data_IF_375993963210
#
_entry.id   IF_375993963210
#
_cell.length_a   1.000
_cell.length_b   1.000
_cell.length_c   1.000
_cell.angle_alpha   90.00
_cell.angle_beta   90.00
_cell.angle_gamma   90.00
#
_symmetry.space_group_name_H-M   'P 1'
#
loop_
_entity.id
_entity.type
_entity.pdbx_description
1 polymer ?
#
# COMPACT_ATOMS: atom_id res chain seq x y z
N UNK A 1 -9.21 1.40 -20.45
CA UNK A 1 -9.17 0.55 -18.95
C UNK A 1 -10.33 -0.23 -18.90
N UNK A 2 -10.18 -1.47 -18.50
CA UNK A 2 -10.91 -2.51 -18.24
C UNK A 2 -11.76 -2.93 -16.58
N UNK A 3 -12.67 -2.92 -16.48
CA UNK A 3 -13.07 -3.27 -15.09
C UNK A 3 -12.43 -4.26 -14.31
N UNK A 4 -11.81 -5.54 -15.09
CA UNK A 4 -11.31 -6.54 -14.68
C UNK A 4 -10.12 -6.05 -13.94
N UNK A 5 -9.10 -4.61 -14.25
CA UNK A 5 -7.74 -4.50 -13.82
C UNK A 5 -8.54 -3.40 -12.35
N UNK A 6 -9.02 -2.97 -11.85
CA UNK A 6 -9.59 -2.11 -10.52
C UNK A 6 -9.77 -3.17 -9.69
N UNK A 7 -9.09 -2.88 -8.68
CA UNK A 7 -8.32 -3.54 -7.32
C UNK A 7 -9.35 -3.04 -6.08
N UNK A 8 -9.56 -3.79 -5.16
CA UNK A 8 -10.04 -3.32 -3.97
C UNK A 8 -8.46 -2.81 -3.21
N UNK A 9 -8.58 -2.41 -2.13
CA UNK A 9 -7.59 -2.26 -0.96
C UNK A 9 -7.66 -3.51 -0.05
N UNK A 10 -8.38 -4.60 -0.30
CA UNK A 10 -8.19 -5.45 0.37
C UNK A 10 -7.36 -6.50 -0.35
N UNK A 11 -7.84 -6.88 -2.15
CA UNK A 11 -7.10 -7.41 -3.13
C UNK A 11 -5.93 -6.91 -2.82
N UNK A 12 -5.30 -5.82 -3.04
CA UNK A 12 -4.26 -5.05 -2.35
C UNK A 12 -3.65 -5.83 -1.50
N UNK A 13 -4.20 -5.55 -0.83
CA UNK A 13 -3.28 -6.30 0.55
C UNK A 13 -2.82 -7.77 0.57
N UNK A 14 -3.76 -8.25 0.20
CA UNK A 14 -3.69 -9.52 0.13
C UNK A 14 -2.69 -9.90 -1.11
N UNK A 15 -2.57 -9.85 -2.32
CA UNK A 15 -1.51 -9.92 -3.46
C UNK A 15 0.09 -9.38 -2.90
N UNK A 16 -0.03 -8.08 -2.63
CA UNK A 16 1.49 -7.71 -2.16
C UNK A 16 1.60 -8.07 -0.88
N UNK A 17 1.03 -8.47 0.20
CA UNK A 17 1.42 -8.89 1.58
C UNK A 17 1.51 -7.44 2.23
N UNK A 18 1.01 -6.73 2.34
CA UNK A 18 0.90 -5.08 2.94
C UNK A 18 -0.50 -5.03 3.74
N UNK A 19 -0.25 -4.82 4.68
CA UNK A 19 -1.49 -4.30 6.00
C UNK A 19 -2.24 -3.18 5.25
N UNK A 20 -3.31 -3.39 5.68
CA UNK A 20 -4.57 -2.52 4.96
C UNK A 20 -4.32 -1.20 5.61
N UNK A 21 -3.76 -1.40 6.84
CA UNK A 21 -3.82 0.04 7.30
C UNK A 21 -2.97 0.79 6.81
N UNK A 22 -1.68 -0.04 6.51
CA UNK A 22 -0.72 1.21 5.60
C UNK A 22 -0.93 1.52 4.38
N UNK A 23 -2.09 0.76 3.46
CA UNK A 23 -2.57 0.80 2.30
C UNK A 23 -3.37 2.52 2.77
N UNK A 24 -3.93 2.45 3.65
CA UNK A 24 -5.13 3.14 3.89
C UNK A 24 -4.32 4.75 4.16
N UNK A 25 -3.31 4.76 4.79
CA UNK A 25 -2.28 5.60 5.04
C UNK A 25 -1.91 6.75 4.12
N UNK A 26 -1.58 4.87 2.81
CA UNK A 26 -1.08 6.18 1.82
C UNK A 26 -1.76 6.27 0.40
N UNK A 27 -3.06 5.98 0.51
CA UNK A 27 -3.99 6.91 -0.13
C UNK A 27 -4.01 8.17 -0.20
N UNK A 28 -3.45 9.22 1.25
CA UNK A 28 -2.82 10.43 1.08
C UNK A 28 -1.98 11.09 -0.25
N UNK A 29 -1.52 10.22 -0.51
CA UNK A 29 -0.16 10.16 -1.62
C UNK A 29 -0.88 9.51 -2.76
N UNK A 30 -2.34 9.59 -2.53
CA UNK A 30 -3.34 9.57 -4.27
C UNK A 30 -4.51 10.77 -4.49
N UNK A 31 -4.76 10.64 -6.29
CA UNK A 31 -5.93 11.59 -5.93
C UNK A 31 -7.22 10.70 -6.29
N UNK A 32 -7.59 11.01 -5.62
CA UNK A 32 -9.28 10.35 -5.36
C UNK A 32 -10.36 11.21 -6.65
N UNK A 33 -11.34 10.05 -7.63
CA UNK A 33 -11.66 10.07 -9.19
C UNK A 33 -11.03 9.55 -10.06
N UNK A 34 -9.51 9.53 -9.44
CA UNK A 34 -8.56 9.27 -10.59
C UNK A 34 -8.19 7.67 -10.38
N UNK A 35 -7.05 7.79 -9.38
CA UNK A 35 -6.15 6.77 -9.15
C UNK A 35 -7.18 5.60 -7.64
N UNK A 36 -8.07 6.30 -7.30
CA UNK A 36 -8.91 5.45 -6.47
C UNK A 36 -10.46 6.35 -6.13
N UNK A 37 -11.02 5.23 -5.59
CA UNK A 37 -12.82 5.83 -5.26
C UNK A 37 -13.34 5.19 -4.47
N UNK A 38 -13.73 6.26 -3.14
CA UNK A 38 -14.35 5.76 -1.87
C UNK A 38 -16.15 5.22 -2.39
N UNK A 39 -16.13 4.32 -2.53
CA UNK A 39 -18.00 3.88 -2.45
C UNK A 39 -18.93 4.41 -1.62
N UNK A 40 -18.49 5.13 -0.44
CA UNK A 40 -19.14 5.22 0.76
C UNK A 40 -18.81 4.74 2.14
N UNK A 41 -19.43 5.08 3.29
CA UNK A 41 -19.45 4.97 4.72
C UNK A 41 -19.56 3.20 4.39
N UNK A 42 -17.91 2.42 5.22
CA UNK A 42 -17.57 0.88 5.46
C UNK A 42 -17.55 0.34 4.22
N UNK A 43 -17.96 0.85 2.95
CA UNK A 43 -17.24 0.29 1.63
C UNK A 43 -16.14 -0.22 1.07
N UNK A 44 -15.87 -1.09 0.54
CA UNK A 44 -14.31 -0.89 -0.15
C UNK A 44 -14.62 0.39 -0.95
N UNK A 45 -12.78 0.61 -0.97
CA UNK A 45 -12.11 1.30 -1.63
C UNK A 45 -11.37 0.48 -3.39
N UNK A 46 -12.06 1.72 -4.05
CA UNK A 46 -11.73 0.90 -5.58
C UNK A 46 -10.40 1.88 -5.80
N UNK A 47 -9.31 0.70 -6.39
CA UNK A 47 -7.76 1.41 -7.03
C UNK A 47 -7.81 0.84 -8.42
N UNK A 48 -7.81 1.97 -8.98
CA UNK A 48 -7.42 2.40 -10.43
C UNK A 48 -6.01 0.99 -10.55
N UNK A 49 -5.32 0.95 -11.81
CA UNK A 49 -3.92 0.16 -12.01
C UNK A 49 -3.06 1.21 -11.32
N UNK A 50 -3.10 2.45 -12.16
CA UNK A 50 -1.99 3.88 -11.80
C UNK A 50 -2.22 3.58 -10.27
N UNK A 51 -3.34 4.19 -9.37
CA UNK A 51 -3.63 3.67 -8.16
C UNK A 51 -2.98 2.59 -7.47
N UNK A 52 -2.50 1.55 -7.82
CA UNK A 52 -2.48 0.39 -7.18
C UNK A 52 -0.88 0.64 -7.22
N UNK A 53 -0.22 0.87 -8.66
CA UNK A 53 1.36 0.86 -8.73
C UNK A 53 1.74 1.99 -7.95
N UNK A 54 1.21 2.88 -7.64
CA UNK A 54 1.81 3.87 -6.51
C UNK A 54 1.52 3.63 -5.29
N UNK A 55 0.46 3.05 -4.72
CA UNK A 55 0.24 2.99 -3.96
C UNK A 55 0.78 1.80 -2.76
N UNK A 56 1.71 0.91 -4.15
CA UNK A 56 2.48 0.03 -3.70
C UNK A 56 3.69 -0.13 -3.48
N UNK A 57 4.13 1.33 -4.78
CA UNK A 57 5.68 1.55 -5.24
C UNK A 57 6.41 1.93 -3.47
N UNK A 58 5.82 2.82 -2.60
CA UNK A 58 6.01 3.21 -1.35
C UNK A 58 6.37 1.96 -0.73
N UNK A 59 6.80 0.50 -1.03
CA UNK A 59 7.39 -0.31 -0.38
C UNK A 59 8.52 -0.53 -0.70
N UNK A 60 8.98 -0.59 -1.94
CA UNK A 60 10.26 -1.29 -2.95
C UNK A 60 11.34 -0.31 -2.63
N UNK A 61 11.01 1.31 -2.79
CA UNK A 61 11.79 2.14 -3.14
C UNK A 61 12.12 2.79 -1.43
N UNK A 62 11.18 2.17 -0.46
CA UNK A 62 11.58 2.41 0.44
C UNK A 62 12.55 1.73 1.35
N UNK A 63 13.01 0.08 1.33
CA UNK A 63 13.88 -0.56 1.18
C UNK A 63 15.13 -0.11 0.56
N UNK A 64 14.94 -0.29 -0.77
CA UNK A 64 16.21 0.05 -1.92
C UNK A 64 17.13 0.94 -1.59
N UNK A 65 16.35 2.13 -1.12
CA UNK A 65 17.26 3.78 -0.59
C UNK A 65 17.51 3.43 0.90
N UNK A 66 17.18 2.64 1.77
CA UNK A 66 17.37 2.51 2.77
C UNK A 66 19.21 2.18 2.89
N UNK A 67 19.69 2.62 4.26
CA UNK A 67 20.90 2.56 4.53
C UNK A 67 20.98 1.14 5.37
N UNK A 68 22.34 0.16 5.14
CA UNK A 68 22.41 -0.91 5.96
C UNK A 68 21.95 -1.15 7.36
N UNK A 69 22.52 0.39 8.01
CA UNK A 69 22.10 0.58 9.42
C UNK A 69 20.59 0.53 10.35
N UNK A 70 19.43 1.31 8.88
CA UNK A 70 18.34 1.17 9.14
C UNK A 70 17.56 -0.22 8.67
N UNK A 71 18.56 -0.84 8.01
CA UNK A 71 17.80 -2.12 7.67
C UNK A 71 17.91 -2.92 9.20
N UNK A 72 19.31 -2.82 9.45
CA UNK A 72 19.58 -4.02 10.86
C UNK A 72 19.03 -3.10 12.55
N UNK A 73 18.60 -2.40 12.15
CA UNK A 73 17.92 -1.51 13.62
C UNK A 73 16.36 -2.15 13.39
N UNK A 74 15.47 -2.15 12.31
CA UNK A 74 14.26 -3.07 11.73
C UNK A 74 14.66 -4.52 12.47
N UNK A 75 15.42 -5.00 12.23
CA UNK A 75 15.58 -6.58 12.60
C UNK A 75 15.95 -6.77 13.59
N UNK A 76 16.53 -6.11 14.46
CA UNK A 76 16.91 -6.08 15.90
C UNK A 76 15.24 -5.78 16.77
N UNK A 77 14.93 -4.59 16.54
CA UNK A 77 13.80 -4.19 16.86
C UNK A 77 12.44 -5.03 17.03
N UNK A 78 12.46 -6.10 15.41
CA UNK A 78 11.46 -7.54 15.89
C UNK A 78 11.39 -8.09 16.79
N UNK A 79 13.14 -8.42 16.82
CA UNK A 79 13.65 -9.30 17.63
C UNK A 79 13.34 -9.04 19.47
N UNK A 80 13.49 -8.15 19.65
CA UNK A 80 13.62 -7.78 21.11
C UNK A 80 11.96 -7.90 21.54
N UNK A 81 11.06 -8.00 20.69
CA UNK A 81 9.35 -8.02 21.02
C UNK A 81 9.55 -9.45 21.28
N UNK A 82 10.23 -10.60 21.44
CA UNK A 82 9.85 -11.99 21.50
C UNK A 82 10.40 -12.34 22.97
#
# INVERSE_FOLDING_TARGET
MELKDIKTIQEVADEYNISRQTLHGRLKNLQEGIEYRRLGERQPILLSPEGVKKIVKSTIEDYENMSKEQLINIIKKGNKRK
#
